data_IF_918603287161
#
_entry.id   IF_918603287161
#
_cell.length_a   1.000
_cell.length_b   1.000
_cell.length_c   1.000
_cell.angle_alpha   90.00
_cell.angle_beta   90.00
_cell.angle_gamma   90.00
#
_symmetry.space_group_name_H-M   'P 1'
#
loop_
_entity.id
_entity.type
_entity.pdbx_description
1 polymer ?
#
# COMPACT_ATOMS: atom_id res chain seq x y z
N UNK A 1 6.88 -0.45 -12.64
CA UNK A 1 8.22 -0.79 -12.80
C UNK A 1 9.55 -0.04 -12.16
N UNK A 2 9.48 1.68 -13.12
CA UNK A 2 10.43 2.47 -12.56
C UNK A 2 11.21 2.06 -11.55
N UNK A 3 10.65 2.50 -10.15
CA UNK A 3 11.08 1.97 -8.96
C UNK A 3 11.76 0.93 -8.76
N UNK A 4 11.34 -0.28 -9.17
CA UNK A 4 12.51 -1.83 -8.67
C UNK A 4 13.67 -1.48 -9.44
N UNK A 5 13.23 -1.35 -11.30
CA UNK A 5 14.02 -1.22 -12.10
C UNK A 5 15.58 -0.38 -12.06
N UNK A 6 15.32 1.10 -10.91
CA UNK A 6 16.57 1.61 -10.64
C UNK A 6 16.66 1.74 -9.36
N UNK A 7 15.95 1.23 -8.25
CA UNK A 7 16.71 0.84 -7.12
C UNK A 7 17.60 -0.24 -7.54
N UNK A 8 17.22 -0.86 -8.28
CA UNK A 8 18.41 -2.61 -8.10
C UNK A 8 19.41 -2.53 -8.74
N UNK A 9 19.52 -1.16 -10.07
CA UNK A 9 20.67 -0.74 -10.74
C UNK A 9 21.77 0.02 -9.87
N UNK A 10 20.72 0.64 -8.74
CA UNK A 10 21.43 1.56 -7.51
C UNK A 10 22.57 0.51 -6.59
N UNK A 11 21.40 -0.83 -6.49
CA UNK A 11 21.96 -1.81 -5.61
C UNK A 11 23.45 -2.49 -6.06
N UNK A 12 22.84 -2.84 -7.33
CA UNK A 12 24.21 -3.65 -8.11
C UNK A 12 25.33 -3.38 -7.93
N UNK A 13 25.85 -1.53 -7.95
CA UNK A 13 27.11 -0.90 -7.77
C UNK A 13 27.56 -0.78 -6.49
N UNK A 14 26.51 -0.94 -5.44
CA UNK A 14 26.44 -0.95 -3.83
C UNK A 14 27.15 -2.01 -3.30
N UNK A 15 27.85 -1.89 -1.92
CA UNK A 15 28.28 -2.91 -1.12
C UNK A 15 28.26 -2.49 0.10
N UNK A 16 28.25 -3.41 1.15
CA UNK A 16 28.45 -3.65 2.45
C UNK A 16 26.89 -2.91 3.12
N UNK A 17 27.24 -1.99 4.04
CA UNK A 17 26.27 -1.17 4.29
C UNK A 17 24.92 -0.55 3.53
N UNK A 18 25.74 0.04 2.40
CA UNK A 18 25.42 0.94 1.51
C UNK A 18 24.11 0.20 0.67
N UNK A 19 24.50 -0.97 0.37
CA UNK A 19 23.74 -1.98 -0.40
C UNK A 19 22.67 -2.48 0.54
N UNK A 20 22.59 -2.75 2.02
CA UNK A 20 21.42 -2.95 2.94
C UNK A 20 20.76 -1.72 3.05
N UNK A 21 20.89 -0.69 3.17
CA UNK A 21 20.06 0.37 3.46
C UNK A 21 19.49 0.64 2.35
N UNK A 22 19.58 0.42 0.89
CA UNK A 22 19.26 0.49 -1.02
C UNK A 22 17.77 -0.33 -0.91
N UNK A 23 18.67 -1.92 -0.37
CA UNK A 23 17.51 -2.82 -0.20
C UNK A 23 16.26 -3.04 0.72
N UNK A 24 16.58 -2.29 1.98
CA UNK A 24 15.68 -1.58 2.72
C UNK A 24 14.85 -0.18 2.08
N UNK A 25 14.94 0.27 1.76
CA UNK A 25 14.54 1.47 1.00
C UNK A 25 13.19 0.54 -0.02
N UNK A 26 13.78 -0.22 -0.84
CA UNK A 26 13.15 -1.00 -2.03
C UNK A 26 11.98 -1.94 -0.99
N UNK A 27 12.51 -2.27 -0.69
CA UNK A 27 11.28 -2.96 0.43
C UNK A 27 10.18 -2.22 0.79
N UNK A 28 10.71 -1.08 1.46
CA UNK A 28 9.59 -0.11 1.75
C UNK A 28 8.84 0.45 0.84
N UNK A 29 9.39 1.02 -0.29
CA UNK A 29 8.46 1.54 -1.62
C UNK A 29 7.95 0.65 -1.99
N UNK A 30 8.47 -1.02 -2.15
CA UNK A 30 6.80 -2.01 -2.47
C UNK A 30 5.98 -2.53 -1.62
N UNK A 31 6.54 -2.26 0.21
CA UNK A 31 5.32 -2.43 0.99
C UNK A 31 4.16 -0.97 0.16
N UNK A 32 4.62 -0.15 0.07
CA UNK A 32 3.78 0.94 0.55
C UNK A 32 3.07 0.99 -1.30
N UNK A 33 3.59 0.53 -2.33
CA UNK A 33 2.83 0.52 -3.59
C UNK A 33 2.34 -0.82 -3.51
N UNK A 34 2.52 -1.84 -3.26
CA UNK A 34 1.91 -3.23 -2.78
C UNK A 34 0.45 -2.64 -1.48
N UNK A 35 0.47 -1.72 -0.85
CA UNK A 35 -0.68 -1.33 -0.37
C UNK A 35 -1.72 -0.14 -1.14
N UNK A 36 -1.12 0.72 -1.61
CA UNK A 36 -1.99 1.78 -2.76
C UNK A 36 -1.05 2.62 -3.00
N UNK A 37 -0.99 3.04 -4.84
CA UNK A 37 -0.31 4.20 -5.41
C UNK A 37 0.22 5.24 -4.27
N UNK A 38 -1.25 5.63 -3.66
CA UNK A 38 -1.20 7.24 -3.15
C UNK A 38 -0.31 6.98 -1.88
N UNK A 39 -0.16 5.87 -1.25
CA UNK A 39 0.72 5.89 -0.09
C UNK A 39 2.31 6.32 -0.41
N UNK A 40 2.76 5.53 -1.58
CA UNK A 40 4.01 6.03 -1.85
C UNK A 40 3.91 7.30 -2.42
N UNK A 41 3.72 7.94 -3.14
CA UNK A 41 3.22 9.34 -3.83
C UNK A 41 2.76 10.57 -2.95
N UNK A 42 2.39 9.87 -1.80
CA UNK A 42 2.27 10.78 -0.97
C UNK A 42 0.76 11.58 -1.32
N UNK A 43 -0.14 11.36 -2.30
CA UNK A 43 -1.08 12.33 -2.84
C UNK A 43 -1.99 12.99 -1.42
N UNK A 44 -1.73 14.07 -2.05
CA UNK A 44 -2.67 14.97 -0.58
C UNK A 44 -4.14 14.63 -1.02
N UNK A 45 -5.00 14.37 -2.50
CA UNK A 45 -5.89 14.33 -2.98
C UNK A 45 -6.27 12.65 -3.67
N UNK A 46 -5.70 11.70 -2.71
CA UNK A 46 -5.89 10.69 -3.25
C UNK A 46 -7.03 10.15 -4.29
N UNK A 47 -6.94 9.57 -5.48
CA UNK A 47 -7.90 9.11 -5.83
C UNK A 47 -7.97 7.21 -5.38
N UNK A 48 -8.61 6.72 -4.95
CA UNK A 48 -8.74 5.58 -4.28
C UNK A 48 -8.71 4.22 -4.66
N UNK A 49 -10.26 4.53 -5.37
CA UNK A 49 -10.96 3.23 -5.96
C UNK A 49 -10.05 3.22 -7.54
N UNK A 50 -10.23 1.58 -7.71
CA UNK A 50 -9.54 1.17 -8.59
C UNK A 50 -7.57 1.21 -9.19
N UNK A 51 -7.48 1.55 -7.85
CA UNK A 51 -5.62 1.89 -8.15
C UNK A 51 -5.03 1.11 -7.10
N UNK A 52 -5.91 0.38 -6.07
CA UNK A 52 -5.18 -1.13 -5.03
C UNK A 52 -5.90 -2.26 -5.43
N UNK A 53 -5.00 -3.67 -6.00
CA UNK A 53 -6.14 -4.91 -5.79
C UNK A 53 -6.20 -5.36 -4.07
N UNK A 54 -5.37 -4.98 -3.20
CA UNK A 54 -5.86 -4.59 -2.12
C UNK A 54 -7.47 -4.24 -1.58
N UNK A 55 -7.35 -3.00 -1.89
CA UNK A 55 -8.77 -2.43 -1.66
C UNK A 55 -9.77 -3.26 -2.34
N UNK A 56 -9.87 -2.90 -3.49
CA UNK A 56 -10.47 -4.08 -4.28
C UNK A 56 -10.94 -5.04 -3.61
N UNK A 57 -9.86 -6.05 -3.35
CA UNK A 57 -10.21 -7.41 -2.38
C UNK A 57 -10.84 -7.33 -0.84
N UNK A 58 -10.96 -6.10 -0.40
CA UNK A 58 -11.18 -5.83 0.65
C UNK A 58 -12.87 -5.01 0.58
N UNK A 59 -12.78 -5.01 -0.56
CA UNK A 59 -14.83 -4.30 -1.01
C UNK A 59 -15.47 -5.12 -0.90
N UNK A 60 -14.43 -6.50 -1.94
CA UNK A 60 -15.47 -7.84 -1.95
C UNK A 60 -15.35 -8.38 -1.03
N UNK A 61 -14.27 -8.84 0.15
CA UNK A 61 -14.44 -9.12 1.53
C UNK A 61 -15.84 -8.82 2.22
N UNK A 62 -15.60 -6.98 2.34
CA UNK A 62 -16.27 -6.48 3.23
C UNK A 62 -17.70 -6.61 2.41
N UNK A 63 -18.42 -7.11 1.66
CA UNK A 63 -19.47 -6.98 1.26
C UNK A 63 -20.15 -8.97 1.31
N UNK A 64 -19.35 -9.65 1.01
CA UNK A 64 -19.60 -11.25 1.71
C UNK A 64 -19.90 -10.67 3.15
N UNK A 65 -18.94 -10.46 4.65
CA UNK A 65 -19.24 -10.16 5.87
C UNK A 65 -19.95 -9.68 6.47
N UNK A 66 -20.26 -8.36 5.83
CA UNK A 66 -21.41 -7.91 6.44
C UNK A 66 -23.04 -7.95 5.71
N UNK A 67 -22.72 -8.36 4.53
CA UNK A 67 -24.14 -9.51 4.29
C UNK A 67 -24.77 -10.67 5.39
N UNK A 68 -23.70 -11.10 6.15
CA UNK A 68 -23.93 -12.08 7.11
C UNK A 68 -24.18 -11.47 8.35
N UNK A 69 -24.00 -10.20 8.61
CA UNK A 69 -24.33 -9.44 9.95
C UNK A 69 -22.42 -9.52 10.99
N UNK A 70 -21.71 -10.15 10.05
CA UNK A 70 -20.26 -9.82 10.47
C UNK A 70 -20.01 -8.87 10.76
N UNK A 71 -18.51 -8.89 11.83
CA UNK A 71 -17.91 -7.59 12.30
C UNK A 71 -16.04 -7.90 11.62
N UNK A 72 -15.57 -6.37 11.80
CA UNK A 72 -14.51 -6.95 10.59
C UNK A 72 -13.05 -5.99 11.27
N UNK A 73 -11.94 -6.14 11.64
CA UNK A 73 -10.97 -6.07 12.21
C UNK A 73 -9.52 -5.64 10.45
N UNK A 74 -9.32 -4.91 10.82
CA UNK A 74 -8.45 -4.26 9.58
C UNK A 74 -7.22 -3.45 9.84
N UNK A 75 -5.72 -4.47 9.98
CA UNK A 75 -4.36 -4.12 10.72
C UNK A 75 -3.70 -3.48 9.40
N UNK A 76 -3.15 -2.85 9.36
CA UNK A 76 -1.49 -2.46 8.45
C UNK A 76 -0.83 -1.49 9.50
N UNK A 77 0.97 -1.78 8.70
CA UNK A 77 1.61 -1.08 9.23
C UNK A 77 2.09 -0.03 9.48
N UNK A 78 1.15 1.28 8.67
CA UNK A 78 1.48 1.96 8.07
C UNK A 78 -0.20 3.19 8.33
N UNK A 79 0.36 3.71 9.22
CA UNK A 79 -0.67 4.69 9.42
C UNK A 79 -1.15 5.49 8.23
N UNK A 80 -0.86 5.96 7.48
CA UNK A 80 -1.02 6.57 6.33
C UNK A 80 -2.03 5.45 5.33
N UNK A 81 -1.57 3.97 5.94
CA UNK A 81 -2.69 3.26 5.01
C UNK A 81 -4.06 3.43 5.36
N UNK A 82 -3.99 3.33 6.92
CA UNK A 82 -4.89 3.35 8.05
C UNK A 82 -5.99 4.81 7.09
N UNK A 83 -5.66 5.75 7.15
CA UNK A 83 -6.18 6.74 6.96
C UNK A 83 -7.09 6.82 5.66
N UNK A 84 -5.94 6.53 4.11
CA UNK A 84 -6.48 6.26 3.15
C UNK A 84 -8.24 5.20 3.16
N UNK A 85 -7.67 3.85 4.40
CA UNK A 85 -8.33 3.30 4.35
C UNK A 85 -10.36 3.64 4.90
N UNK A 86 -10.01 4.71 6.02
CA UNK A 86 -11.14 5.27 6.66
C UNK A 86 -11.50 6.17 5.68
N UNK A 87 -10.62 7.15 4.82
CA UNK A 87 -11.37 7.65 3.85
C UNK A 87 -12.16 7.20 3.02
N UNK A 88 -11.82 5.95 2.32
CA UNK A 88 -12.42 4.97 1.86
C UNK A 88 -13.61 4.59 2.01
N UNK A 89 -13.76 4.05 3.04
CA UNK A 89 -14.92 3.30 3.99
C UNK A 89 -15.83 3.87 4.55
N UNK A 90 -15.72 5.07 4.55
CA UNK A 90 -16.71 6.25 4.94
C UNK A 90 -17.05 6.73 3.54
N UNK A 91 -16.40 6.62 2.63
CA UNK A 91 -17.10 7.17 0.69
C UNK A 91 -18.15 6.07 0.97
N UNK A 92 -17.99 4.29 1.30
CA UNK A 92 -18.56 3.58 0.75
C UNK A 92 -19.34 3.31 1.68
N UNK A 93 -19.93 4.24 2.92
CA UNK A 93 -21.21 4.05 3.45
C UNK A 93 -20.87 2.66 4.84
#
# INVERSE_FOLDING_TARGET
EAVVRETLAEISGADGFERRGLVMKLLTALKQICNHPAQYLKEERPRIADRSGKVELLDELLDTILAEQGSVLVFTQYVQMARLLEEHLAARG
#
